data_IF_822550936683
#
_entry.id   IF_822550936683
#
_cell.length_a   1.000
_cell.length_b   1.000
_cell.length_c   1.000
_cell.angle_alpha   90.00
_cell.angle_beta   90.00
_cell.angle_gamma   90.00
#
_symmetry.space_group_name_H-M   'P 1'
#
loop_
_entity.id
_entity.type
_entity.pdbx_description
1 polymer ?
#
# COMPACT_ATOMS: atom_id res chain seq x y z
N UNK A 1 -5.03 9.75 -8.92
CA UNK A 1 -4.61 8.61 -7.69
C UNK A 1 -4.62 7.15 -7.73
N UNK A 2 -4.02 6.71 -6.70
CA UNK A 2 -3.87 5.51 -6.76
C UNK A 2 -4.58 4.45 -5.30
N UNK A 3 -5.24 3.44 -5.49
CA UNK A 3 -5.97 2.60 -4.01
C UNK A 3 -6.52 1.67 -4.50
N UNK A 4 -6.95 1.08 -3.68
CA UNK A 4 -7.91 -0.45 -3.85
C UNK A 4 -9.13 -0.41 -2.78
N UNK A 5 -9.97 -1.11 -2.82
CA UNK A 5 -10.69 -1.07 -1.70
C UNK A 5 -11.38 -2.85 -2.35
N UNK A 6 -12.35 -3.08 -1.25
CA UNK A 6 -13.19 -4.64 -1.55
C UNK A 6 -13.64 -5.05 -0.22
N UNK A 7 -14.40 -5.65 -0.42
CA UNK A 7 -15.44 -6.63 0.53
C UNK A 7 -15.73 -7.96 0.46
N UNK A 8 -15.82 -8.40 1.64
CA UNK A 8 -15.88 -10.08 1.49
C UNK A 8 -17.22 -10.73 2.59
N UNK A 9 -17.82 -11.30 2.35
CA UNK A 9 -18.72 -11.95 3.19
C UNK A 9 -20.60 -11.48 2.75
N UNK A 10 -21.42 -11.95 3.70
CA UNK A 10 -22.59 -11.81 3.29
C UNK A 10 -23.07 -12.25 1.63
N UNK A 11 -24.80 -12.98 1.75
CA UNK A 11 -24.37 -13.22 0.09
C UNK A 11 -25.37 -11.82 -0.15
N UNK A 12 -25.23 -11.42 -1.54
CA UNK A 12 -25.37 -10.73 -2.16
C UNK A 12 -25.74 -11.07 -3.73
N UNK A 13 -26.53 -10.45 -4.35
CA UNK A 13 -26.69 -10.90 -6.26
C UNK A 13 -25.32 -10.01 -6.88
N UNK A 14 -25.04 -10.61 -7.75
CA UNK A 14 -23.95 -10.14 -8.77
C UNK A 14 -24.70 -8.62 -9.18
N UNK A 15 -25.44 -7.67 -9.28
CA UNK A 15 -25.70 -6.59 -9.56
C UNK A 15 -25.21 -5.80 -8.13
N UNK A 16 -25.92 -5.99 -7.42
CA UNK A 16 -25.58 -5.28 -6.16
C UNK A 16 -24.46 -5.54 -5.34
N UNK A 17 -23.66 -6.52 -5.99
CA UNK A 17 -21.69 -6.60 -5.36
C UNK A 17 -21.32 -6.09 -6.39
N UNK A 18 -21.61 -6.09 -7.45
CA UNK A 18 -20.64 -4.18 -8.56
C UNK A 18 -21.47 -2.95 -8.18
N UNK A 19 -22.19 -2.95 -7.97
CA UNK A 19 -23.35 -1.29 -7.01
C UNK A 19 -22.26 -1.12 -5.99
N UNK A 20 -21.96 -1.72 -4.88
CA UNK A 20 -21.46 -1.57 -3.84
C UNK A 20 -19.98 -1.76 -3.96
N UNK A 21 -18.81 -2.00 -4.95
CA UNK A 21 -17.63 -1.68 -5.81
C UNK A 21 -17.92 -0.97 -5.82
N UNK A 22 -18.20 -0.22 -7.16
CA UNK A 22 -18.53 0.93 -7.47
C UNK A 22 -18.94 1.77 -6.63
N UNK A 23 -19.32 2.17 -5.80
CA UNK A 23 -19.77 3.10 -4.66
C UNK A 23 -18.66 3.18 -3.89
N UNK A 24 -17.84 2.24 -3.36
CA UNK A 24 -16.44 2.02 -2.41
C UNK A 24 -15.29 2.82 -3.56
N UNK A 25 -15.19 2.62 -4.96
CA UNK A 25 -14.45 3.34 -5.55
C UNK A 25 -14.59 4.73 -5.90
N UNK A 26 -16.10 5.02 -5.62
CA UNK A 26 -16.48 6.41 -6.82
C UNK A 26 -16.26 7.40 -5.18
N UNK A 27 -15.98 6.83 -4.21
CA UNK A 27 -16.10 7.38 -2.38
C UNK A 27 -14.51 7.82 -2.82
N UNK A 28 -13.90 6.96 -3.44
CA UNK A 28 -12.14 7.54 -3.03
C UNK A 28 -11.08 8.29 -4.21
N UNK A 29 -11.81 7.97 -5.25
CA UNK A 29 -11.89 8.61 -6.91
C UNK A 29 -12.72 9.80 -7.29
N UNK A 30 -12.43 10.98 -7.99
CA UNK A 30 -13.37 12.03 -9.14
C UNK A 30 -13.19 11.68 -9.86
N UNK A 31 -12.19 10.77 -10.63
CA UNK A 31 -11.22 10.74 -11.87
C UNK A 31 -12.25 9.87 -12.69
N UNK A 32 -12.33 10.07 -13.90
CA UNK A 32 -12.71 8.76 -15.07
C UNK A 32 -11.89 8.05 -15.66
N UNK A 33 -10.43 8.76 -15.47
CA UNK A 33 -9.12 8.47 -16.02
C UNK A 33 -7.83 7.43 -15.83
N UNK A 34 -8.24 7.15 -14.14
CA UNK A 34 -7.79 5.59 -13.57
C UNK A 34 -8.25 4.08 -14.39
N UNK A 35 -7.39 3.57 -15.05
CA UNK A 35 -7.41 1.99 -15.22
C UNK A 35 -7.81 1.30 -13.94
N UNK A 36 -9.21 1.14 -13.79
CA UNK A 36 -9.25 0.55 -12.68
C UNK A 36 -9.98 -1.42 -13.55
N UNK A 37 -9.47 -2.09 -12.50
CA UNK A 37 -9.73 -3.12 -12.58
C UNK A 37 -10.75 -4.02 -11.35
N UNK A 38 -11.70 -4.48 -11.70
CA UNK A 38 -12.31 -4.97 -10.68
C UNK A 38 -12.84 -6.61 -10.43
N UNK A 39 -13.27 -7.28 -9.70
CA UNK A 39 -13.36 -8.57 -9.29
C UNK A 39 -14.78 -8.92 -8.50
N UNK A 40 -15.71 -9.63 -8.60
CA UNK A 40 -16.98 -9.39 -7.62
C UNK A 40 -17.65 -10.82 -8.20
N UNK A 41 -18.16 -11.07 -6.96
CA UNK A 41 -18.87 -12.42 -6.77
C UNK A 41 -20.22 -11.93 -6.22
N UNK A 42 -21.02 -12.85 -5.61
CA UNK A 42 -22.29 -12.80 -4.50
C UNK A 42 -21.62 -12.67 -3.34
N UNK A 43 -20.47 -12.91 -3.04
CA UNK A 43 -20.29 -13.06 -1.29
C UNK A 43 -18.84 -11.91 -1.50
N UNK A 44 -18.50 -11.02 -2.36
CA UNK A 44 -17.37 -10.75 -2.28
C UNK A 44 -17.02 -9.14 -3.77
N UNK A 45 -16.48 -8.50 -3.72
CA UNK A 45 -16.24 -7.17 -4.91
C UNK A 45 -14.69 -6.57 -3.97
N UNK A 46 -13.62 -6.75 -5.01
CA UNK A 46 -12.43 -6.03 -4.87
C UNK A 46 -12.46 -5.28 -6.28
N UNK A 47 -11.61 -4.01 -6.47
CA UNK A 47 -11.27 -3.12 -7.01
C UNK A 47 -10.06 -3.14 -6.91
N UNK A 48 -9.06 -2.52 -7.97
CA UNK A 48 -7.59 -1.31 -7.28
C UNK A 48 -8.21 -0.78 -8.78
N UNK A 49 -7.15 0.70 -9.13
CA UNK A 49 -6.91 1.75 -9.57
C UNK A 49 -5.97 1.87 -9.68
N UNK A 50 -4.77 2.97 -10.96
CA UNK A 50 -3.91 3.30 -11.06
C UNK A 50 -3.77 4.13 -11.98
N UNK A 51 -3.07 5.29 -12.02
CA UNK A 51 -2.70 5.90 -13.29
C UNK A 51 -1.33 5.80 -13.92
N UNK A 52 -0.67 4.68 -13.40
CA UNK A 52 1.14 4.75 -13.65
C UNK A 52 1.02 3.03 -13.77
N UNK A 53 0.09 2.28 -14.25
CA UNK A 53 0.10 0.95 -14.28
C UNK A 53 0.59 0.43 -12.66
N UNK A 54 0.75 0.85 -11.75
CA UNK A 54 0.86 0.35 -10.20
C UNK A 54 -0.48 -0.90 -9.73
N UNK A 55 -1.33 -1.27 -10.09
CA UNK A 55 -2.72 -2.00 -9.79
C UNK A 55 -2.89 -2.73 -10.53
N UNK A 56 -2.69 -4.06 -10.34
CA UNK A 56 -3.14 -5.62 -10.92
C UNK A 56 -4.13 -6.18 -10.23
N UNK A 57 -4.85 -7.07 -10.58
CA UNK A 57 -5.96 -7.81 -9.96
C UNK A 57 -5.72 -9.51 -11.01
N UNK A 58 -5.82 -10.36 -10.00
CA UNK A 58 -5.68 -11.60 -10.46
C UNK A 58 -6.64 -12.36 -10.28
N UNK A 59 -7.29 -13.92 -11.25
CA UNK A 59 -8.97 -14.38 -10.50
C UNK A 59 -7.89 -15.79 -10.78
N UNK A 60 -8.08 -16.85 -9.73
CA UNK A 60 -7.69 -18.20 -10.18
C UNK A 60 -8.80 -19.16 -9.61
N UNK A 61 -10.00 -19.66 -10.21
CA UNK A 61 -10.77 -20.26 -9.26
C UNK A 61 -11.44 -19.82 -8.52
N UNK A 62 -11.12 -20.31 -7.06
CA UNK A 62 -12.14 -19.31 -5.74
C UNK A 62 -11.13 -18.09 -5.33
N UNK A 63 -10.06 -17.72 -6.02
CA UNK A 63 -9.10 -16.69 -5.40
C UNK A 63 -8.83 -15.48 -5.83
N UNK A 64 -9.06 -14.93 -5.33
CA UNK A 64 -9.02 -13.33 -5.91
C UNK A 64 -7.98 -12.16 -4.90
N UNK A 65 -6.84 -11.74 -5.82
CA UNK A 65 -5.76 -11.23 -5.39
C UNK A 65 -5.97 -10.02 -6.32
N UNK A 66 -5.78 -8.74 -5.24
CA UNK A 66 -5.51 -7.45 -6.15
C UNK A 66 -4.27 -6.91 -5.29
N UNK A 67 -3.62 -5.54 -5.70
CA UNK A 67 -2.46 -5.67 -5.04
C UNK A 67 -2.16 -4.09 -5.95
N UNK A 68 -1.61 -3.12 -5.49
CA UNK A 68 -1.79 -1.84 -5.56
C UNK A 68 -0.04 -1.38 -5.13
N UNK A 69 0.57 -0.74 -6.00
CA UNK A 69 2.27 -0.66 -5.19
C UNK A 69 3.45 -1.16 -6.00
N UNK A 70 4.55 -0.99 -6.07
CA UNK A 70 5.54 -1.49 -6.53
C UNK A 70 6.26 -2.11 -5.64
N UNK A 71 6.17 -3.68 -6.24
CA UNK A 71 6.59 -5.20 -5.03
C UNK A 71 7.73 -5.78 -5.89
N UNK A 72 8.80 -6.44 -5.39
CA UNK A 72 9.59 -7.23 -5.77
C UNK A 72 10.41 -8.30 -4.54
N UNK A 73 10.13 -9.34 -5.23
CA UNK A 73 10.30 -10.49 -4.54
C UNK A 73 11.76 -11.38 -3.80
N UNK A 74 12.38 -11.66 -3.20
CA UNK A 74 13.31 -12.77 -2.97
C UNK A 74 13.64 -13.46 -3.69
N UNK A 75 12.85 -14.41 -4.61
CA UNK A 75 12.44 -15.02 -5.38
C UNK A 75 12.50 -14.74 -6.78
N UNK A 76 13.34 -15.21 -7.75
CA UNK A 76 13.80 -14.55 -9.29
C UNK A 76 12.28 -15.01 -9.71
N UNK A 77 11.55 -16.07 -9.49
CA UNK A 77 10.54 -16.69 -10.23
C UNK A 77 9.51 -16.00 -9.92
N UNK A 78 9.03 -15.23 -9.03
CA UNK A 78 8.09 -14.62 -8.84
C UNK A 78 8.26 -13.08 -9.59
N UNK A 79 9.62 -12.95 -9.18
CA UNK A 79 9.47 -11.19 -9.73
C UNK A 79 9.79 -11.80 -11.63
N UNK A 80 9.85 -12.80 -12.13
CA UNK A 80 9.84 -12.95 -13.06
C UNK A 80 8.30 -13.25 -14.25
N UNK A 81 7.74 -13.83 -13.07
CA UNK A 81 6.04 -13.97 -13.02
C UNK A 81 5.59 -12.91 -12.85
N UNK A 82 5.58 -11.67 -12.03
CA UNK A 82 5.20 -10.44 -12.09
C UNK A 82 5.46 -9.80 -13.29
N UNK A 83 6.68 -9.78 -13.92
CA UNK A 83 6.96 -9.41 -15.40
C UNK A 83 6.02 -9.64 -16.15
N UNK A 84 5.66 -11.30 -16.79
CA UNK A 84 5.23 -11.37 -17.67
C UNK A 84 3.99 -11.33 -17.83
N UNK A 85 4.27 -11.60 -16.64
CA UNK A 85 1.97 -11.65 -16.22
C UNK A 85 1.24 -9.99 -15.33
N UNK A 86 1.62 -10.55 -14.14
CA UNK A 86 1.64 -9.01 -13.15
C UNK A 86 1.88 -9.37 -11.77
N UNK A 87 1.92 -8.41 -11.05
CA UNK A 87 2.15 -8.54 -9.40
C UNK A 87 1.14 -9.44 -8.96
N UNK A 88 -0.41 -9.20 -8.78
CA UNK A 88 -1.21 -9.91 -8.67
C UNK A 88 -1.08 -11.71 -9.02
N UNK A 89 -0.54 -12.15 -10.05
CA UNK A 89 -0.34 -13.73 -10.52
C UNK A 89 0.68 -14.12 -9.92
N UNK A 90 2.12 -13.40 -9.20
CA UNK A 90 2.58 -13.73 -8.64
C UNK A 90 2.03 -13.72 -7.02
N UNK A 91 1.62 -13.22 -6.48
CA UNK A 91 0.87 -13.02 -5.13
C UNK A 91 0.09 -13.93 -4.93
N UNK A 92 -1.02 -14.53 -5.94
CA UNK A 92 -1.49 -16.02 -5.62
C UNK A 92 -0.73 -16.78 -6.04
N UNK A 93 0.43 -17.07 -6.68
CA UNK A 93 0.98 -18.04 -6.81
C UNK A 93 1.58 -18.24 -5.16
N UNK A 94 2.23 -17.48 -5.08
CA UNK A 94 2.97 -17.49 -3.55
C UNK A 94 2.31 -17.06 -2.73
N UNK A 95 0.59 -17.27 -2.09
CA UNK A 95 0.06 -17.33 -1.28
C UNK A 95 -0.39 -18.92 -1.45
N UNK A 96 -0.64 -19.31 -2.69
CA UNK A 96 -1.05 -21.09 -2.86
C UNK A 96 0.11 -21.80 -2.71
N UNK A 97 1.12 -21.80 -2.31
CA UNK A 97 2.08 -22.32 -1.76
C UNK A 97 2.82 -21.98 -0.45
N UNK A 98 2.26 -20.91 0.17
CA UNK A 98 2.94 -20.56 1.70
C UNK A 98 1.96 -20.08 2.50
N UNK A 99 0.40 -19.94 1.95
CA UNK A 99 -0.34 -18.98 2.35
C UNK A 99 0.08 -17.79 2.92
N UNK A 100 -0.21 -17.59 4.29
CA UNK A 100 0.09 -16.11 4.74
C UNK A 100 1.64 -15.83 4.91
N UNK A 101 2.49 -16.78 4.77
CA UNK A 101 3.36 -16.69 5.20
C UNK A 101 4.23 -15.91 3.91
N UNK A 102 3.59 -15.79 2.35
CA UNK A 102 4.07 -14.98 1.28
C UNK A 102 4.96 -13.97 1.62
N UNK A 103 3.72 -13.11 2.57
CA UNK A 103 4.24 -11.74 3.17
C UNK A 103 5.26 -11.62 3.14
N UNK A 104 6.19 -12.76 3.87
CA UNK A 104 7.61 -12.30 4.41
C UNK A 104 8.71 -12.16 3.38
N UNK A 105 8.48 -12.64 2.36
CA UNK A 105 8.91 -12.85 0.83
C UNK A 105 8.54 -11.25 0.07
N UNK A 106 7.73 -10.81 0.36
CA UNK A 106 7.32 -9.23 -0.06
C UNK A 106 8.16 -8.50 0.28
N UNK A 107 8.84 -7.71 -0.52
CA UNK A 107 9.45 -5.90 -0.33
C UNK A 107 8.70 -5.20 -1.44
N UNK A 108 9.40 -3.61 -0.77
CA UNK A 108 8.98 -2.51 -1.83
C UNK A 108 7.69 -1.75 -0.90
N UNK A 109 6.77 -0.92 -2.02
CA UNK A 109 5.79 0.12 -1.07
C UNK A 109 4.61 -0.92 -1.85
N UNK A 110 3.98 -1.30 -0.86
CA UNK A 110 2.54 -2.12 -1.53
C UNK A 110 1.30 -2.35 -0.50
N UNK A 111 0.45 -2.06 -0.91
CA UNK A 111 -1.06 -2.64 -0.46
C UNK A 111 -1.70 -3.97 -0.99
N UNK A 112 -1.90 -5.22 -0.51
CA UNK A 112 -2.35 -6.37 -0.89
C UNK A 112 -3.49 -6.65 -0.19
N UNK A 113 -4.45 -7.39 -0.73
CA UNK A 113 -5.47 -8.00 -0.47
C UNK A 113 -5.44 -9.54 -1.78
N UNK A 114 -5.88 -10.30 -0.71
CA UNK A 114 -6.12 -12.23 -1.03
C UNK A 114 -7.88 -12.47 -0.52
N UNK A 115 -8.53 -12.44 -1.69
CA UNK A 115 -9.85 -13.61 -0.82
C UNK A 115 -9.69 -14.64 -1.24
N UNK A 116 -10.12 -15.45 -0.74
CA UNK A 116 -9.98 -16.86 -0.81
C UNK A 116 -11.59 -17.34 -0.81
N UNK A 117 -12.23 -17.40 -1.24
CA UNK A 117 -13.45 -18.03 -1.08
C UNK A 117 -14.18 -19.37 -0.73
N UNK A 118 -13.26 -20.23 -1.66
CA UNK A 118 -13.74 -21.49 -0.70
C UNK A 118 -13.00 -21.98 0.61
N UNK A 119 -11.96 -21.12 0.98
CA UNK A 119 -11.65 -21.22 2.05
C UNK A 119 -12.17 -20.70 3.43
N UNK A 120 -12.97 -19.52 2.97
CA UNK A 120 -14.15 -18.34 3.82
C UNK A 120 -13.07 -17.32 4.24
N UNK A 121 -11.60 -17.01 3.35
CA UNK A 121 -10.84 -15.97 4.18
C UNK A 121 -10.86 -15.06 3.43
N UNK A 122 -10.50 -13.92 3.85
CA UNK A 122 -9.45 -12.98 3.39
C UNK A 122 -8.68 -12.30 4.28
N UNK A 123 -7.42 -11.68 3.59
CA UNK A 123 -6.17 -11.34 4.17
C UNK A 123 -5.76 -9.93 3.49
N UNK A 124 -5.49 -8.81 4.32
CA UNK A 124 -5.15 -7.61 3.26
C UNK A 124 -3.82 -7.21 4.44
N UNK A 125 -2.82 -6.90 3.94
CA UNK A 125 -1.56 -6.27 4.39
C UNK A 125 -1.02 -5.20 3.66
N UNK A 126 -0.28 -4.36 4.56
CA UNK A 126 0.57 -2.98 3.74
C UNK A 126 1.87 -3.16 4.08
N UNK A 127 2.92 -2.58 3.19
CA UNK A 127 4.05 -2.66 3.24
C UNK A 127 5.19 -2.56 4.70
N UNK A 128 6.16 -2.82 4.89
CA UNK A 128 6.78 -3.00 6.08
C UNK A 128 6.85 -1.52 6.58
N UNK A 129 6.99 -0.37 5.82
CA UNK A 129 7.19 1.06 6.25
C UNK A 129 5.70 1.87 6.58
N UNK A 130 5.08 1.33 6.23
CA UNK A 130 3.46 1.79 5.85
C UNK A 130 3.38 2.97 4.93
N UNK A 131 3.98 3.26 3.86
CA UNK A 131 3.86 3.89 2.47
C UNK A 131 2.35 3.53 2.34
N UNK A 132 2.27 2.54 2.05
CA UNK A 132 0.27 2.63 1.60
C UNK A 132 -0.43 2.29 3.28
N UNK A 133 -1.43 2.71 3.22
CA UNK A 133 -2.24 2.15 4.42
C UNK A 133 -3.55 1.54 3.66
N UNK A 134 -4.18 0.35 4.75
CA UNK A 134 -5.36 -0.11 4.87
C UNK A 134 -6.11 0.62 5.87
N UNK A 135 -7.72 0.64 5.76
CA UNK A 135 -8.54 0.64 6.65
C UNK A 135 -9.00 -0.08 6.50
N UNK A 136 -10.21 -0.70 7.29
CA UNK A 136 -11.05 -1.66 7.81
C UNK A 136 -11.59 -1.64 8.67
N UNK A 137 -13.32 -2.64 8.26
CA UNK A 137 -14.03 -2.68 9.34
C UNK A 137 -14.28 -4.43 9.03
N UNK A 138 -14.85 -4.59 10.45
CA UNK A 138 -15.19 -6.08 10.32
C UNK A 138 -16.88 -6.20 11.45
N UNK A 139 -17.91 -6.96 11.12
CA UNK A 139 -18.44 -7.55 11.14
C UNK A 139 -18.70 -9.30 11.53
N UNK A 140 -19.42 -9.71 12.38
CA UNK A 140 -19.36 -11.91 12.21
C UNK A 140 -19.49 -11.96 10.90
N UNK A 141 -20.55 -10.99 9.54
CA UNK A 141 -20.85 -11.69 8.69
C UNK A 141 -19.73 -11.15 7.39
N UNK A 142 -19.28 -9.66 7.78
CA UNK A 142 -18.65 -9.25 6.69
C UNK A 142 -17.44 -8.57 6.90
N UNK A 143 -16.30 -8.38 6.02
CA UNK A 143 -15.26 -7.92 6.13
C UNK A 143 -14.79 -6.73 4.86
N UNK A 144 -14.41 -5.47 5.51
CA UNK A 144 -14.64 -4.36 4.15
C UNK A 144 -13.69 -3.45 4.48
N UNK A 145 -12.72 -3.41 3.76
CA UNK A 145 -11.31 -2.74 3.45
C UNK A 145 -11.66 -2.15 2.62
N UNK A 146 -10.07 -0.84 2.45
CA UNK A 146 -10.50 0.26 1.75
C UNK A 146 -8.62 1.00 1.84
N UNK A 147 -8.33 1.81 0.88
CA UNK A 147 -7.41 2.80 0.90
C UNK A 147 -7.17 4.22 1.76
N UNK A 148 -8.70 4.23 1.63
CA UNK A 148 -9.35 5.19 2.73
C UNK A 148 -10.48 4.91 3.20
N UNK A 149 -10.56 5.49 5.02
CA UNK A 149 -11.68 5.48 5.78
C UNK A 149 -13.03 5.83 4.42
N UNK A 150 -13.05 6.94 3.48
CA UNK A 150 -14.35 6.61 2.80
C UNK A 150 -14.50 5.40 1.89
N UNK A 151 -13.52 5.09 1.54
CA UNK A 151 -14.24 3.87 0.87
C UNK A 151 -14.42 3.27 1.43
N UNK A 152 -13.79 2.88 3.20
CA UNK A 152 -15.28 1.62 3.95
C UNK A 152 -16.59 2.00 4.17
N UNK A 153 -16.66 3.41 4.69
CA UNK A 153 -17.67 3.88 5.09
C UNK A 153 -18.83 4.14 3.86
N UNK A 154 -18.39 3.90 2.29
CA UNK A 154 -19.06 3.85 1.83
C UNK A 154 -19.77 2.83 1.48
N UNK A 155 -19.63 1.42 1.71
CA UNK A 155 -19.95 0.15 1.74
C UNK A 155 -21.28 0.23 2.96
N UNK A 156 -23.16 -0.18 2.31
CA UNK A 156 -23.62 0.08 2.80
C UNK A 156 -24.05 -0.42 4.30
N UNK A 157 -23.26 -1.11 4.64
CA UNK A 157 -23.69 -2.63 6.36
C UNK A 157 -22.40 -1.10 6.95
N UNK A 158 -21.87 0.54 6.38
CA UNK A 158 -20.82 0.69 7.23
C UNK A 158 -22.07 2.40 7.89
N UNK A 159 -21.76 2.69 8.94
CA UNK A 159 -22.67 3.78 9.13
C UNK A 159 -21.29 4.82 9.53
N UNK A 160 -21.45 5.92 8.99
CA UNK A 160 -20.19 7.03 9.16
C UNK A 160 -20.84 7.98 10.73
N UNK A 161 -19.94 7.33 11.80
CA UNK A 161 -19.95 7.60 12.85
C UNK A 161 -18.68 7.57 13.40
N UNK A 162 -18.43 9.79 13.38
CA UNK A 162 -17.06 10.15 13.61
C UNK A 162 -17.07 9.87 15.44
N UNK A 163 -15.87 9.28 15.39
CA UNK A 163 -14.98 8.94 16.47
C UNK A 163 -14.38 10.47 17.61
N UNK A 164 -15.46 10.92 18.45
CA UNK A 164 -14.51 12.07 19.23
C UNK A 164 -13.42 11.99 19.42
N UNK A 165 -12.79 11.26 20.49
CA UNK A 165 -11.31 10.51 20.54
C UNK A 165 -10.49 11.02 19.22
N UNK A 166 -10.57 10.74 18.33
CA UNK A 166 -10.23 10.78 16.96
C UNK A 166 -10.45 12.58 16.46
N UNK A 167 -11.05 13.33 16.30
CA UNK A 167 -10.95 14.55 16.28
C UNK A 167 -10.13 15.24 17.49
N UNK A 168 -9.84 14.64 18.87
CA UNK A 168 -9.23 15.32 19.97
C UNK A 168 -7.65 15.12 19.14
N UNK A 169 -7.69 13.66 18.80
CA UNK A 169 -6.05 12.95 18.12
C UNK A 169 -5.74 14.18 17.01
N UNK A 170 -6.44 14.43 16.19
CA UNK A 170 -6.12 15.34 14.81
C UNK A 170 -5.67 16.53 15.12
N UNK A 171 -6.52 17.36 16.06
CA UNK A 171 -6.04 18.38 16.78
C UNK A 171 -4.98 18.62 17.23
N UNK A 172 -4.50 17.49 18.34
CA UNK A 172 -2.83 17.44 18.68
C UNK A 172 -1.80 17.08 18.14
N UNK A 173 -2.29 15.95 16.83
CA UNK A 173 -1.20 15.28 15.85
C UNK A 173 -0.89 15.82 14.36
N UNK A 174 -2.19 16.67 14.30
CA UNK A 174 -2.66 16.61 12.64
C UNK A 174 -2.62 15.33 12.32
N UNK A 175 -2.90 14.52 12.71
CA UNK A 175 -3.46 13.39 11.84
C UNK A 175 -3.87 12.21 12.94
N UNK A 176 -4.62 11.45 12.65
CA UNK A 176 -5.63 10.60 13.63
C UNK A 176 -4.75 9.47 13.33
N UNK A 177 -3.86 8.84 14.26
CA UNK A 177 -2.52 7.68 14.65
C UNK A 177 -3.67 6.61 14.12
N UNK A 178 -2.74 5.07 13.09
CA UNK A 178 -3.01 4.27 13.73
C UNK A 178 -2.90 3.14 15.26
N UNK A 179 -3.71 2.72 15.43
CA UNK A 179 -4.53 1.84 14.45
C UNK A 179 -6.23 2.09 14.19
N UNK A 180 -6.50 3.69 14.88
CA UNK A 180 -7.81 4.43 14.95
C UNK A 180 -7.54 5.23 13.44
N UNK A 181 -8.78 5.42 13.45
CA UNK A 181 -9.27 6.18 12.17
C UNK A 181 -10.30 7.29 12.55
N UNK A 182 -10.74 8.46 11.32
CA UNK A 182 -12.13 9.63 11.93
C UNK A 182 -13.28 8.78 12.42
N UNK A 183 -13.59 7.41 11.70
CA UNK A 183 -15.03 6.93 12.44
C UNK A 183 -14.53 5.66 13.33
N UNK A 184 -15.54 5.18 14.34
CA UNK A 184 -15.40 4.50 15.52
C UNK A 184 -15.34 3.37 14.85
N UNK A 185 -15.94 2.90 13.96
CA UNK A 185 -15.95 1.42 13.79
C UNK A 185 -14.97 0.93 12.42
N UNK A 186 -13.87 1.54 12.22
CA UNK A 186 -13.34 1.65 11.49
C UNK A 186 -11.74 1.56 11.61
N UNK A 187 -10.75 0.76 11.66
CA UNK A 187 -9.41 1.23 11.87
C UNK A 187 -7.93 0.89 10.65
N UNK A 188 -7.17 1.33 11.15
CA UNK A 188 -6.15 1.21 10.47
C UNK A 188 -5.03 0.11 10.39
N UNK A 189 -4.41 -0.65 9.52
CA UNK A 189 -3.34 -1.30 9.57
C UNK A 189 -2.44 -0.52 10.32
N UNK A 190 -1.39 -0.74 10.71
CA UNK A 190 -0.10 -0.71 11.06
C UNK A 190 1.58 -1.08 10.49
N UNK A 191 2.33 0.04 10.03
CA UNK A 191 3.52 -0.54 9.10
C UNK A 191 3.98 -1.99 8.84
N UNK A 192 4.16 -3.24 8.51
CA UNK A 192 4.58 -4.36 8.36
C UNK A 192 3.26 -4.97 8.95
N UNK A 193 1.88 -4.76 9.11
CA UNK A 193 0.50 -5.50 9.30
C UNK A 193 -0.13 -6.18 8.55
N UNK A 194 -0.69 -7.18 8.69
CA UNK A 194 -1.78 -7.59 8.13
C UNK A 194 -3.17 -7.87 9.36
N UNK A 195 -4.29 -8.14 8.22
CA UNK A 195 -5.36 -8.78 8.76
C UNK A 195 -5.98 -10.17 8.25
N UNK A 196 -6.27 -10.81 8.95
CA UNK A 196 -6.65 -12.16 8.43
C UNK A 196 -8.51 -12.00 9.02
N UNK A 197 -9.27 -12.55 7.94
CA UNK A 197 -10.59 -12.56 8.58
C UNK A 197 -10.91 -13.56 8.32
N UNK A 198 -11.57 -14.28 8.96
CA UNK A 198 -11.96 -16.06 8.94
C UNK A 198 -12.72 -16.34 9.95
N UNK A 199 -13.73 -17.16 9.76
CA UNK A 199 -14.55 -17.43 10.77
C UNK A 199 -15.57 -16.75 11.49
N UNK A 200 -15.84 -15.71 10.72
CA UNK A 200 -16.64 -13.92 11.21
C UNK A 200 -15.44 -13.39 12.00
N UNK A 201 -14.33 -13.21 12.15
CA UNK A 201 -13.45 -12.47 13.06
C UNK A 201 -12.19 -12.11 12.08
N UNK A 202 -11.91 -11.15 12.78
CA UNK A 202 -10.56 -10.56 12.41
C UNK A 202 -9.58 -10.76 13.45
N UNK A 203 -8.62 -10.91 12.89
CA UNK A 203 -7.06 -11.08 13.69
C UNK A 203 -6.20 -10.16 13.11
N UNK A 204 -5.32 -9.23 13.86
CA UNK A 204 -4.27 -8.42 13.25
C UNK A 204 -2.65 -8.85 13.45
N UNK A 205 -1.98 -9.53 12.59
CA UNK A 205 -0.75 -9.69 13.11
C UNK A 205 0.66 -9.02 12.19
N UNK A 206 1.52 -8.97 12.86
CA UNK A 206 2.81 -8.64 12.01
C UNK A 206 3.32 -9.75 11.54
N UNK A 207 3.64 -9.44 9.99
CA UNK A 207 4.48 -10.59 9.64
C UNK A 207 5.94 -9.87 9.45
N UNK A 208 6.03 -8.77 10.04
CA UNK A 208 7.48 -8.01 9.69
C UNK A 208 7.64 -6.53 10.93
N UNK A 209 8.46 -7.06 11.41
CA UNK A 209 9.31 -6.03 12.90
C UNK A 209 10.64 -5.22 12.27
N UNK A 210 10.58 -4.08 12.56
CA UNK A 210 12.21 -3.73 12.35
C UNK A 210 12.72 -3.81 13.81
N UNK A 211 13.71 -4.41 13.26
CA UNK A 211 15.07 -4.90 14.21
C UNK A 211 16.32 -4.38 14.10
N UNK A 212 16.94 -3.83 15.41
CA UNK A 212 18.33 -2.85 15.42
C UNK A 212 19.10 -3.96 15.86
N UNK A 213 20.19 -4.31 15.19
CA UNK A 213 21.40 -5.29 15.77
C UNK A 213 22.54 -4.59 16.04
N UNK A 214 23.24 -4.80 16.78
CA UNK A 214 24.32 -3.89 17.16
C UNK A 214 25.28 -4.76 16.12
N UNK A 215 26.23 -4.03 15.26
CA UNK A 215 26.95 -4.32 14.12
C UNK A 215 28.29 -4.77 14.26
N UNK A 216 28.41 -4.81 15.54
CA UNK A 216 30.03 -4.83 15.80
C UNK A 216 31.06 -3.79 15.34
N UNK A 217 31.79 -4.29 15.31
CA UNK A 217 33.36 -3.78 14.90
C UNK A 217 33.38 -3.49 13.46
N UNK A 218 32.59 -2.68 12.76
CA UNK A 218 32.69 -2.38 11.60
C UNK A 218 33.67 -0.85 11.43
N UNK A 219 34.52 -1.00 10.49
CA UNK A 219 35.41 0.41 10.17
C UNK A 219 34.16 1.36 9.49
N UNK A 220 34.48 2.47 10.05
CA UNK A 220 33.44 3.37 9.81
C UNK A 220 33.32 3.75 7.67
N UNK A 221 34.43 3.65 7.14
CA UNK A 221 34.66 3.11 5.39
C UNK A 221 33.42 2.13 5.25
N UNK A 222 34.06 1.16 5.88
CA UNK A 222 33.19 0.18 5.35
C UNK A 222 31.28 0.21 5.62
N UNK A 223 31.11 0.97 6.59
CA UNK A 223 29.57 1.46 6.96
C UNK A 223 29.22 2.59 5.70
N UNK A 224 30.22 3.41 5.39
CA UNK A 224 29.78 4.14 4.53
C UNK A 224 29.70 3.88 3.02
N UNK A 225 30.68 3.31 2.57
CA UNK A 225 30.51 2.63 1.32
C UNK A 225 29.09 1.30 1.55
N UNK A 226 28.99 0.73 2.38
CA UNK A 226 27.68 -0.07 2.46
C UNK A 226 26.24 0.59 2.25
N UNK A 227 26.34 1.77 2.65
CA UNK A 227 25.20 2.54 3.08
C UNK A 227 25.25 3.15 1.71
N UNK A 228 26.23 3.71 0.82
CA UNK A 228 25.81 4.19 -0.58
C UNK A 228 25.35 3.23 -1.59
N UNK A 229 25.37 2.10 -1.46
CA UNK A 229 25.29 0.51 -2.03
C UNK A 229 24.19 0.42 -1.60
N UNK A 230 23.56 0.39 -0.53
CA UNK A 230 22.09 0.08 -0.04
C UNK A 230 21.43 1.60 -0.83
N UNK A 231 21.88 2.79 -0.70
CA UNK A 231 20.70 4.09 -1.24
C UNK A 231 20.58 3.56 -2.83
N UNK A 232 21.86 3.30 -3.33
CA UNK A 232 21.96 3.12 -4.80
C UNK A 232 20.74 1.54 -5.50
N UNK A 233 21.28 1.10 -4.29
CA UNK A 233 20.27 -0.44 -4.65
C UNK A 233 18.67 0.15 -4.40
N UNK A 234 18.64 0.41 -3.57
CA UNK A 234 17.07 1.16 -2.96
C UNK A 234 16.14 1.94 -3.91
N UNK A 235 17.43 2.99 -4.31
CA UNK A 235 16.76 4.00 -5.23
C UNK A 235 16.29 3.29 -7.25
N UNK A 236 17.48 2.40 -7.65
CA UNK A 236 17.16 1.81 -8.42
C UNK A 236 15.70 0.94 -8.64
N UNK A 237 15.40 0.13 -7.61
CA UNK A 237 14.33 -0.59 -6.78
C UNK A 237 12.71 0.28 -7.09
N UNK A 238 13.21 1.44 -7.09
CA UNK A 238 12.06 2.26 -6.82
C UNK A 238 11.72 2.47 -7.81
N UNK A 239 12.63 3.19 -8.88
CA UNK A 239 12.72 3.79 -10.18
C UNK A 239 11.84 2.59 -11.04
N UNK A 240 10.91 2.57 -11.95
CA UNK A 240 10.30 2.13 -12.87
C UNK A 240 10.14 2.34 -14.46
N UNK A 241 10.64 3.96 -14.36
CA UNK A 241 10.62 4.64 -15.66
C UNK A 241 12.21 5.33 -16.15
N UNK A 242 12.37 5.24 -17.29
CA UNK A 242 13.77 6.26 -17.88
C UNK A 242 13.39 7.80 -17.41
N UNK A 243 12.18 8.32 -17.64
CA UNK A 243 11.67 9.72 -17.13
C UNK A 243 11.48 9.71 -15.54
N UNK A 244 12.57 10.12 -14.13
CA UNK A 244 12.67 10.05 -13.21
C UNK A 244 12.55 11.54 -12.95
N UNK A 245 12.38 12.12 -11.95
CA UNK A 245 12.30 13.28 -11.10
C UNK A 245 12.71 13.36 -9.62
N UNK A 246 12.90 14.01 -8.77
CA UNK A 246 13.30 13.93 -7.63
C UNK A 246 12.60 15.45 -6.85
N UNK A 247 11.94 15.39 -5.55
CA UNK A 247 11.79 16.61 -5.06
C UNK A 247 13.25 17.25 -3.91
N UNK A 248 13.46 18.47 -4.30
CA UNK A 248 14.35 18.95 -4.00
C UNK A 248 14.48 20.16 -2.67
N UNK A 249 14.36 19.97 -1.60
CA UNK A 249 14.40 20.88 -0.02
C UNK A 249 15.91 21.57 0.10
N UNK A 250 16.72 20.92 -1.09
CA UNK A 250 17.86 21.80 -0.18
C UNK A 250 18.58 20.85 1.53
N UNK A 251 17.73 20.34 2.02
CA UNK A 251 18.09 19.40 2.64
C UNK A 251 19.00 17.96 2.99
N UNK A 252 19.81 17.21 3.45
CA UNK A 252 20.52 16.21 3.63
C UNK A 252 20.46 15.52 2.87
N UNK A 253 19.02 15.09 3.09
CA UNK A 253 18.24 13.59 2.64
C UNK A 253 18.01 13.66 1.29
N UNK A 254 16.57 14.76 0.63
CA UNK A 254 16.46 15.25 -0.93
C UNK A 254 17.84 15.51 -1.91
N UNK A 255 18.74 16.30 -1.25
CA UNK A 255 19.99 16.22 -1.84
C UNK A 255 20.64 14.97 -2.21
N UNK A 256 20.74 14.09 -1.17
CA UNK A 256 21.57 12.83 -1.25
C UNK A 256 20.56 12.02 -2.15
N UNK A 257 19.62 11.78 -2.37
CA UNK A 257 18.57 11.06 -3.22
C UNK A 257 19.03 11.60 -4.63
N UNK A 258 18.51 12.94 -5.16
CA UNK A 258 18.81 13.12 -6.17
C UNK A 258 20.12 13.33 -6.70
N UNK A 259 21.39 13.45 -5.97
CA UNK A 259 22.59 13.01 -6.31
C UNK A 259 23.13 11.82 -7.06
N UNK A 260 22.64 10.72 -5.63
CA UNK A 260 22.59 9.57 -5.90
C UNK A 260 21.52 9.19 -7.37
N UNK A 261 20.76 9.83 -7.93
CA UNK A 261 19.80 9.42 -9.21
C UNK A 261 20.47 10.28 -10.00
N UNK A 262 20.80 11.58 -10.25
CA UNK A 262 21.85 11.89 -11.28
C UNK A 262 23.06 11.04 -11.27
N UNK A 263 23.84 10.12 -10.58
CA UNK A 263 24.51 9.00 -10.97
C UNK A 263 24.45 7.60 -11.24
N UNK A 264 23.02 7.47 -11.06
CA UNK A 264 22.03 5.90 -11.00
C UNK A 264 21.95 5.75 -12.34
N UNK A 265 21.70 6.98 -13.58
CA UNK A 265 20.97 7.14 -14.78
C UNK A 265 21.67 7.87 -15.91
N UNK A 266 21.77 7.59 -17.05
CA UNK A 266 22.54 7.92 -17.86
C UNK A 266 21.70 9.64 -18.35
N UNK A 267 20.63 9.64 -18.16
CA UNK A 267 19.81 11.27 -18.40
C UNK A 267 19.87 11.89 -16.88
N UNK A 268 20.13 13.22 -17.46
CA UNK A 268 20.09 14.47 -16.16
C UNK A 268 18.54 13.93 -15.51
N UNK A 269 18.23 13.84 -13.94
CA UNK A 269 16.95 13.64 -13.27
C UNK A 269 16.51 15.31 -13.17
N UNK A 270 15.12 15.12 -13.50
CA UNK A 270 14.58 16.42 -13.08
C UNK A 270 14.59 17.01 -11.82
N UNK A 271 14.77 18.33 -11.03
CA UNK A 271 14.32 18.29 -9.55
C UNK A 271 13.67 18.97 -9.63
N UNK A 272 12.24 19.56 -8.32
CA UNK A 272 11.51 20.03 -8.32
C UNK A 272 11.59 20.49 -7.18
N UNK A 273 11.34 22.34 -6.56
CA UNK A 273 11.94 22.50 -5.30
C UNK A 273 10.33 23.37 -5.26
N UNK A 274 9.78 23.67 -4.28
CA UNK A 274 8.93 24.64 -3.65
C UNK A 274 9.46 25.59 -3.25
N UNK A 275 9.01 27.04 -3.16
CA UNK A 275 9.46 27.52 -2.67
C UNK A 275 8.06 28.94 -2.02
N UNK A 276 8.57 28.99 -0.96
CA UNK A 276 7.66 29.84 -0.34
C UNK A 276 7.94 31.63 0.13
N UNK A 277 6.63 32.73 -0.08
CA UNK A 277 6.86 34.01 -0.01
C UNK A 277 6.66 34.35 1.65
N UNK A 278 7.68 33.25 2.38
CA UNK A 278 7.12 33.45 4.44
C UNK A 278 8.14 33.46 4.79
N UNK A 279 8.83 34.39 5.30
CA UNK A 279 9.93 34.17 6.16
C UNK A 279 10.20 33.17 7.18
N UNK A 280 11.25 32.59 7.05
CA UNK A 280 11.73 31.40 8.07
C UNK A 280 11.05 29.89 7.32
N UNK A 281 10.39 29.76 6.13
CA UNK A 281 9.77 28.83 5.52
C UNK A 281 10.21 28.09 4.24
N UNK A 282 11.04 29.05 3.73
CA UNK A 282 11.61 29.27 2.03
C UNK A 282 13.27 28.81 2.36
N UNK A 283 13.58 27.71 1.95
CA UNK A 283 14.61 26.46 1.67
C UNK A 283 15.42 26.92 0.65
N UNK A 284 14.43 27.56 -0.80
CA UNK A 284 14.85 27.59 -1.86
C UNK A 284 16.59 28.33 -1.85
N UNK A 285 17.10 29.11 -1.09
CA UNK A 285 18.44 29.14 -0.83
C UNK A 285 19.14 27.89 -1.21
N UNK A 286 18.95 26.73 -0.50
CA UNK A 286 19.86 25.52 -0.60
C UNK A 286 19.24 24.80 -1.76
N UNK A 287 18.08 24.79 -2.34
CA UNK A 287 17.94 23.88 -3.29
C UNK A 287 18.72 24.44 -4.28
N UNK A 288 19.00 25.87 -4.39
CA UNK A 288 19.86 26.23 -6.10
C UNK A 288 21.52 26.34 -5.64
#
# INVERSE_FOLDING_TARGET
>A
MKGMCGWFGGERDSILAKEITDAMVAAMTDEKSNTMRALYSRCEGIAAWSKIDQASCHEEGSLKVVIVGNVYWGNDELNELAQEETSAAAVAKAYSRSGKAFLEDMHGAFCVAVINAQEGTAIVAIDRLGIYSICYAASCDHFIFATSTDGVVAHPDMERVIDPQSIFNYLFFHSVPSPGSIYKNVRKLLPGQYALFQNGKVETNFYWHLKYADSGQSHFTQRQESLKKLLQTALRRSVTDEQVGAFLSGGTDSSTIAGVLAQSFTKPADTFSIGFAAEGYDEMEFAR
#
